data_IF_036043189472
#
_entry.id   IF_036043189472
#
_cell.length_a   1.000
_cell.length_b   1.000
_cell.length_c   1.000
_cell.angle_alpha   90.00
_cell.angle_beta   90.00
_cell.angle_gamma   90.00
#
_symmetry.space_group_name_H-M   'P 1'
#
loop_
_entity.id
_entity.type
_entity.pdbx_description
1 polymer ?
#
# COMPACT_ATOMS: atom_id res chain seq x y z
N UNK A 1 -2.03 1.33 25.20
CA UNK A 1 -3.41 0.82 24.90
C UNK A 1 -3.95 -0.50 24.62
N UNK A 2 -2.99 -1.40 24.15
CA UNK A 2 -3.11 -2.64 23.70
C UNK A 2 -2.32 -3.47 24.51
N UNK A 3 -2.95 -3.37 26.12
CA UNK A 3 -2.99 -4.24 27.26
C UNK A 3 -4.06 -5.05 27.67
N UNK A 4 -5.35 -4.55 27.33
CA UNK A 4 -6.40 -5.77 27.66
C UNK A 4 -7.13 -6.25 26.47
N UNK A 5 -6.03 -6.21 25.13
CA UNK A 5 -7.50 -6.89 24.25
C UNK A 5 -5.85 -7.49 23.30
N UNK A 6 -4.98 -7.74 23.80
CA UNK A 6 -3.61 -8.68 22.96
C UNK A 6 -3.88 -8.93 21.68
N UNK A 7 -4.68 -10.17 22.28
CA UNK A 7 -4.93 -11.32 20.75
C UNK A 7 -6.02 -10.90 19.62
N UNK A 8 -6.82 -9.58 20.34
CA UNK A 8 -8.04 -9.17 19.52
C UNK A 8 -7.16 -8.24 18.99
N UNK A 9 -6.29 -7.64 19.14
CA UNK A 9 -5.15 -6.87 18.26
C UNK A 9 -4.43 -7.63 17.70
N UNK A 10 -3.94 -8.95 18.00
CA UNK A 10 -3.42 -9.41 17.15
C UNK A 10 -3.81 -9.67 15.92
N UNK A 11 -5.25 -10.34 16.18
CA UNK A 11 -6.52 -11.33 15.21
C UNK A 11 -6.61 -10.10 14.14
N UNK A 12 -6.88 -9.26 14.20
CA UNK A 12 -7.40 -7.59 13.53
C UNK A 12 -6.32 -7.15 12.59
N UNK A 13 -5.00 -7.28 13.04
CA UNK A 13 -3.77 -6.73 12.52
C UNK A 13 -3.63 -8.08 11.00
N UNK A 14 -3.69 -9.29 11.69
CA UNK A 14 -3.70 -10.28 10.73
C UNK A 14 -4.70 -10.49 9.43
N UNK A 15 -6.07 -10.24 9.98
CA UNK A 15 -6.98 -9.84 8.98
C UNK A 15 -6.74 -9.10 8.13
N UNK A 16 -6.49 -7.53 8.28
CA UNK A 16 -6.09 -6.65 7.12
C UNK A 16 -4.44 -6.61 6.93
N UNK A 17 -3.31 -7.56 7.20
CA UNK A 17 -2.31 -8.34 6.82
C UNK A 17 -2.99 -9.30 5.43
N UNK A 18 -3.83 -10.35 5.74
CA UNK A 18 -4.31 -11.26 4.75
C UNK A 18 -5.01 -10.24 4.11
N UNK A 19 -6.11 -9.09 4.08
CA UNK A 19 -6.68 -8.29 3.12
C UNK A 19 -5.62 -7.60 1.96
N UNK A 20 -4.50 -7.52 2.50
CA UNK A 20 -3.55 -6.51 1.74
C UNK A 20 -2.84 -7.72 0.69
N UNK A 21 -2.45 -9.14 1.54
CA UNK A 21 -2.05 -10.47 0.91
C UNK A 21 -3.11 -10.71 -0.64
N UNK A 22 -4.33 -10.78 -0.11
CA UNK A 22 -5.11 -11.45 -1.03
C UNK A 22 -5.30 -9.96 -2.36
N UNK A 23 -5.59 -8.96 -1.92
CA UNK A 23 -5.00 -7.62 -2.92
C UNK A 23 -3.73 -7.44 -3.80
N UNK A 24 -2.80 -8.24 -3.22
CA UNK A 24 -1.96 -8.04 -4.08
C UNK A 24 -1.79 -9.40 -4.82
N UNK A 25 -2.62 -10.04 -4.56
CA UNK A 25 -2.40 -11.80 -5.09
C UNK A 25 -3.27 -11.34 -6.97
N UNK A 26 -3.94 -10.32 -6.63
CA UNK A 26 -5.08 -9.89 -7.83
C UNK A 26 -3.95 -8.87 -9.06
N UNK A 27 -3.19 -9.71 -9.47
CA UNK A 27 -2.02 -9.35 -10.22
C UNK A 27 -2.66 -8.92 -11.85
N UNK A 28 -2.74 -7.78 -12.60
CA UNK A 28 -2.91 -7.24 -13.84
C UNK A 28 -1.40 -7.43 -14.42
N UNK A 29 -1.01 -7.69 -15.86
CA UNK A 29 -0.04 -7.60 -16.40
C UNK A 29 -0.39 -6.07 -16.77
N UNK A 30 1.10 -5.30 -16.40
CA UNK A 30 1.64 -4.52 -16.91
C UNK A 30 2.29 -4.42 -18.42
N UNK A 31 2.05 -3.11 -18.92
CA UNK A 31 3.26 -2.73 -20.01
C UNK A 31 4.47 -3.68 -19.73
N UNK A 32 5.21 -3.63 -20.71
CA UNK A 32 6.66 -4.35 -20.77
C UNK A 32 6.83 -5.78 -20.00
N UNK A 33 6.17 -6.34 -19.65
CA UNK A 33 6.22 -8.07 -18.99
C UNK A 33 6.37 -7.66 -17.37
N UNK A 34 5.98 -6.30 -16.87
CA UNK A 34 5.77 -5.92 -15.45
C UNK A 34 4.12 -6.77 -14.99
N UNK A 35 4.02 -6.19 -13.99
CA UNK A 35 2.84 -6.98 -13.01
C UNK A 35 2.29 -5.72 -11.84
N UNK A 36 1.44 -4.90 -12.13
CA UNK A 36 1.02 -4.07 -11.05
C UNK A 36 -0.25 -4.97 -10.08
N UNK A 37 -0.80 -4.53 -9.17
CA UNK A 37 -1.93 -4.95 -8.04
C UNK A 37 -1.54 -4.09 -6.83
N UNK A 38 -3.23 -3.43 -6.60
CA UNK A 38 -3.32 -2.79 -5.40
C UNK A 38 -2.25 -3.14 -4.26
N UNK A 39 -1.90 -2.42 -3.77
CA UNK A 39 -1.25 -2.82 -2.18
C UNK A 39 -1.61 -3.25 -1.37
N UNK A 40 -3.27 -2.77 -0.83
CA UNK A 40 -3.51 -3.10 0.73
C UNK A 40 -3.43 -2.29 1.38
N UNK A 41 -1.98 -2.11 1.78
CA UNK A 41 -1.45 -0.99 3.21
C UNK A 41 -2.13 0.04 3.73
N UNK A 42 -2.82 1.14 2.18
CA UNK A 42 -3.50 2.19 2.59
C UNK A 42 -4.56 1.88 4.12
N UNK A 43 -5.26 0.71 3.49
CA UNK A 43 -6.00 0.37 4.86
C UNK A 43 -5.16 0.00 6.69
N UNK A 44 -4.14 -0.39 6.11
CA UNK A 44 -3.47 -1.54 7.26
C UNK A 44 -3.04 0.33 7.83
N UNK A 45 -2.33 1.25 7.04
CA UNK A 45 -1.83 2.39 7.44
C UNK A 45 -3.07 3.45 8.43
N UNK A 46 -4.08 3.19 7.66
CA UNK A 46 -5.20 4.19 8.80
C UNK A 46 -5.49 3.84 9.96
N UNK A 47 -5.45 2.38 9.96
CA UNK A 47 -6.00 1.51 11.24
C UNK A 47 -4.93 1.21 12.08
N UNK A 48 -3.48 1.38 11.86
CA UNK A 48 -3.06 0.97 13.03
C UNK A 48 -1.52 1.80 12.50
N UNK A 49 -1.35 2.77 11.18
CA UNK A 49 -0.47 3.80 11.89
C UNK A 49 0.76 2.89 10.95
N UNK A 50 1.87 3.70 10.46
CA UNK A 50 3.04 3.40 9.53
C UNK A 50 3.55 2.32 9.94
N UNK A 51 4.11 1.95 10.99
CA UNK A 51 5.01 1.80 11.99
C UNK A 51 5.02 0.18 11.97
N UNK A 52 3.47 -0.26 12.35
CA UNK A 52 2.98 -1.45 12.10
C UNK A 52 2.66 -2.18 10.69
N UNK A 53 2.12 -1.20 10.11
CA UNK A 53 1.75 -1.64 8.41
C UNK A 53 2.96 -2.12 8.24
N UNK A 54 4.35 -1.18 8.39
CA UNK A 54 5.44 -1.81 8.00
C UNK A 54 6.06 -3.07 8.06
N UNK A 55 5.71 -3.53 9.26
CA UNK A 55 5.55 -4.92 9.93
C UNK A 55 4.73 -5.79 8.95
N UNK A 56 3.67 -5.47 8.83
CA UNK A 56 2.71 -5.95 8.39
C UNK A 56 3.05 -5.80 6.54
N UNK A 57 3.24 -5.22 6.05
CA UNK A 57 3.88 -4.79 4.45
C UNK A 57 5.54 -6.02 4.30
N UNK A 58 6.00 -5.90 5.44
CA UNK A 58 7.59 -6.86 4.96
C UNK A 58 6.87 -8.45 5.18
N UNK A 59 6.01 -8.67 5.94
CA UNK A 59 5.18 -10.26 6.22
C UNK A 59 4.62 -10.61 4.62
N UNK A 60 3.78 -9.58 4.35
CA UNK A 60 2.63 -9.99 2.65
C UNK A 60 3.95 -9.56 1.40
N UNK A 61 4.97 -9.00 1.81
CA UNK A 61 5.82 -9.46 0.77
C UNK A 61 7.03 -10.57 0.98
N UNK A 62 6.89 -10.77 1.76
CA UNK A 62 7.75 -12.41 1.58
C UNK A 62 7.12 -13.14 1.41
N UNK A 63 5.41 -13.37 1.71
CA UNK A 63 4.81 -14.30 1.32
C UNK A 63 4.59 -14.20 -0.66
N UNK A 64 4.47 -12.68 -0.89
CA UNK A 64 4.62 -12.61 -2.29
C UNK A 64 5.65 -12.87 -2.80
N UNK A 65 6.92 -13.02 -2.45
CA UNK A 65 8.00 -12.97 -2.92
C UNK A 65 8.00 -14.80 -2.77
N UNK A 66 7.67 -15.45 -2.38
CA UNK A 66 7.84 -17.17 -1.89
C UNK A 66 6.51 -17.64 -2.21
N UNK A 67 5.42 -17.37 -2.30
CA UNK A 67 4.05 -18.26 -2.98
C UNK A 67 3.61 -17.31 -3.97
N UNK A 68 3.99 -16.02 -4.66
CA UNK A 68 3.09 -15.67 -5.69
C UNK A 68 4.31 -15.27 -6.87
N UNK A 69 5.68 -15.78 -6.70
CA UNK A 69 6.64 -15.50 -7.44
C UNK A 69 6.42 -13.80 -8.23
N UNK A 70 6.39 -13.03 -7.17
CA UNK A 70 6.09 -11.38 -7.58
C UNK A 70 7.25 -10.69 -6.52
N UNK A 71 7.69 -9.88 -7.38
CA UNK A 71 8.95 -9.23 -6.59
C UNK A 71 10.62 -10.03 -6.85
N UNK A 72 10.19 -11.28 -5.54
CA UNK A 72 11.54 -11.37 -5.43
C UNK A 72 12.41 -11.74 -4.71
N UNK A 73 13.26 -12.59 -3.99
CA UNK A 73 14.20 -12.05 -2.89
C UNK A 73 14.71 -11.13 -3.01
N UNK A 74 15.58 -11.02 -4.20
CA UNK A 74 16.67 -9.92 -4.23
C UNK A 74 16.36 -8.37 -4.23
N UNK A 75 14.74 -8.16 -4.75
CA UNK A 75 13.84 -7.18 -4.82
C UNK A 75 13.23 -6.77 -3.70
N UNK A 76 13.32 -7.61 -2.51
CA UNK A 76 12.75 -7.26 -1.59
C UNK A 76 12.81 -6.76 -0.17
N UNK A 77 14.02 -5.89 -0.60
CA UNK A 77 13.93 -4.54 0.35
C UNK A 77 13.87 -3.48 -0.68
N UNK A 78 13.63 -3.39 -1.80
CA UNK A 78 13.15 -2.53 -2.34
C UNK A 78 12.12 -1.88 -2.23
N UNK A 79 11.40 -3.10 -2.12
CA UNK A 79 9.75 -3.54 -2.54
C UNK A 79 9.24 -3.01 -0.97
N UNK A 80 9.79 -3.43 0.43
CA UNK A 80 9.96 -3.21 1.32
C UNK A 80 9.59 -1.81 1.98
N UNK A 81 10.94 -1.14 1.12
CA UNK A 81 11.05 0.55 1.36
C UNK A 81 9.53 1.24 0.61
N UNK A 82 9.24 0.89 -0.37
CA UNK A 82 8.39 1.72 -1.18
C UNK A 82 6.91 1.36 -1.05
N UNK A 83 6.71 0.16 -0.35
CA UNK A 83 4.87 -0.71 -0.18
C UNK A 83 5.45 -0.71 1.09
N UNK A 84 5.80 -0.99 1.76
CA UNK A 84 5.91 -1.04 3.34
C UNK A 84 5.98 0.11 4.20
N UNK A 85 7.01 0.75 3.44
CA UNK A 85 7.09 2.06 4.40
C UNK A 85 6.96 3.46 3.67
N UNK A 86 7.52 3.91 2.94
CA UNK A 86 6.90 5.10 1.56
C UNK A 86 5.47 5.25 1.71
N UNK A 87 4.73 3.84 1.49
CA UNK A 87 3.01 4.03 0.80
C UNK A 87 2.32 4.33 1.78
N UNK A 88 2.67 3.24 2.99
CA UNK A 88 2.02 3.42 4.56
C UNK A 88 2.20 5.17 4.87
N UNK A 89 3.59 5.38 4.99
CA UNK A 89 3.72 6.74 5.66
C UNK A 89 2.35 7.86 4.72
N UNK A 90 2.73 8.03 3.56
CA UNK A 90 2.19 8.99 2.62
C UNK A 90 0.58 8.26 2.78
N UNK A 91 -0.24 7.37 3.05
CA UNK A 91 -1.48 7.19 3.66
C UNK A 91 -1.89 7.85 4.99
N UNK A 92 -1.00 7.45 5.94
CA UNK A 92 -1.25 7.91 7.65
C UNK A 92 -1.37 9.59 7.17
N UNK A 93 -0.78 10.31 6.88
CA UNK A 93 -0.10 11.91 6.98
C UNK A 93 -1.48 12.26 6.11
N UNK A 94 -1.88 11.90 4.75
CA UNK A 94 -2.68 12.28 4.31
C UNK A 94 -4.31 12.21 4.65
N UNK A 95 -4.36 10.63 5.34
CA UNK A 95 -5.65 10.44 6.63
C UNK A 95 -5.53 11.07 7.57
N UNK A 96 -4.88 11.70 8.38
CA UNK A 96 -4.54 12.11 9.47
C UNK A 96 -4.84 13.96 8.77
N UNK A 97 -4.36 14.72 8.03
CA UNK A 97 -4.73 16.11 7.79
C UNK A 97 -6.08 16.39 7.03
N UNK A 98 -7.15 15.20 6.39
CA UNK A 98 -8.25 15.14 5.93
C UNK A 98 -9.37 14.40 6.76
N UNK A 99 -8.72 13.70 7.71
CA UNK A 99 -10.07 13.25 8.57
C UNK A 99 -11.44 14.49 9.17
N UNK A 100 -10.71 15.04 9.68
CA UNK A 100 -11.90 16.63 9.88
C UNK A 100 -12.76 17.07 8.65
N UNK A 101 -12.60 16.84 7.27
CA UNK A 101 -13.31 16.98 6.15
C UNK A 101 -14.37 16.59 6.03
N UNK A 102 -13.80 15.48 5.38
CA UNK A 102 -15.30 14.31 4.60
C UNK A 102 -14.32 13.26 5.03
N UNK A 103 -14.53 12.26 5.67
CA UNK A 103 -14.30 10.94 5.94
C UNK A 103 -13.68 10.17 5.11
N UNK A 104 -14.69 9.54 4.14
CA UNK A 104 -14.90 8.78 3.16
C UNK A 104 -13.79 9.40 1.83
N UNK A 105 -13.68 10.70 1.98
CA UNK A 105 -12.75 11.30 0.83
C UNK A 105 -11.61 11.45 1.56
N UNK A 106 -10.86 11.15 2.78
CA UNK A 106 -9.85 11.01 3.72
C UNK A 106 -9.43 9.63 2.96
N UNK A 107 -10.32 9.19 3.33
CA UNK A 107 -9.52 7.22 3.23
C UNK A 107 -9.32 7.13 1.72
N UNK A 108 -10.51 7.61 0.70
CA UNK A 108 -10.24 7.41 -0.43
C UNK A 108 -8.75 8.20 -0.87
N UNK A 109 -8.40 9.11 -1.05
CA UNK A 109 -6.75 10.02 -0.88
C UNK A 109 -6.39 9.43 -0.50
N UNK A 110 -6.50 8.98 1.12
CA UNK A 110 -5.18 8.00 1.50
C UNK A 110 -4.53 6.83 1.12
N UNK A 111 -5.52 6.00 0.86
CA UNK A 111 -5.08 4.80 0.05
C UNK A 111 -4.91 5.09 -1.43
N UNK A 112 -5.48 5.49 -2.27
CA UNK A 112 -5.16 6.10 -3.75
C UNK A 112 -3.51 6.40 -3.45
N UNK A 113 -3.30 7.67 -2.79
CA UNK A 113 -2.19 8.36 -2.85
C UNK A 113 -0.85 7.81 -2.24
N UNK A 114 -1.24 6.86 -1.15
CA UNK A 114 -0.51 6.03 -0.60
C UNK A 114 0.19 5.07 -1.52
N UNK A 115 -0.92 4.14 -2.59
CA UNK A 115 -0.64 3.66 -3.51
C UNK A 115 0.23 3.97 -5.17
N UNK A 116 -0.18 5.12 -5.07
CA UNK A 116 0.59 5.68 -6.42
C UNK A 116 2.19 6.14 -6.14
N UNK A 117 2.69 6.68 -4.53
CA UNK A 117 3.82 6.77 -3.77
C UNK A 117 4.91 5.96 -3.77
N UNK A 118 4.03 4.33 -3.70
CA UNK A 118 4.57 2.90 -3.83
C UNK A 118 5.56 2.76 -5.22
N UNK A 119 4.56 3.37 -6.55
CA UNK A 119 5.08 3.30 -7.73
C UNK A 119 6.04 4.29 -7.93
N UNK A 120 5.72 5.59 -7.35
CA UNK A 120 6.54 6.07 -7.96
C UNK A 120 8.03 6.15 -7.57
N UNK A 121 8.16 6.11 -6.26
CA UNK A 121 9.21 4.79 -5.64
C UNK A 121 9.88 4.11 -6.02
N UNK A 122 9.38 3.09 -6.59
CA UNK A 122 9.83 1.88 -7.46
C UNK A 122 10.15 2.98 -8.51
N UNK A 123 9.65 3.36 -9.47
CA UNK A 123 10.02 4.13 -10.75
C UNK A 123 11.43 4.66 -10.43
N UNK A 124 11.82 5.39 -9.18
CA UNK A 124 13.05 5.73 -8.59
C UNK A 124 14.13 5.41 -8.65
N UNK A 125 14.23 4.17 -8.44
CA UNK A 125 14.53 2.83 -7.67
C UNK A 125 15.27 2.25 -8.66
N UNK A 126 14.00 2.03 -10.37
CA UNK A 126 14.19 1.42 -11.20
C UNK A 126 15.34 2.13 -11.74
N UNK A 127 15.03 3.65 -11.76
CA UNK A 127 16.10 4.59 -12.43
C UNK A 127 16.84 4.89 -12.32
N UNK A 128 17.65 4.46 -11.01
CA UNK A 128 18.38 4.88 -9.97
C UNK A 128 19.25 3.48 -10.53
N UNK A 129 18.80 2.45 -10.68
CA UNK A 129 19.46 0.94 -11.28
C UNK A 129 19.36 0.73 -12.01
N UNK A 130 19.06 1.39 -13.18
CA UNK A 130 19.02 0.92 -14.76
C UNK A 130 19.00 2.38 -15.37
N UNK A 131 20.09 3.18 -15.61
CA UNK A 131 19.89 4.70 -16.00
C UNK A 131 20.03 4.51 -17.55
N UNK A 132 19.64 5.29 -18.09
CA UNK A 132 19.30 5.63 -19.52
C UNK A 132 20.35 5.76 -20.34
N UNK A 133 21.51 5.11 -21.12
CA UNK A 133 21.95 5.67 -21.90
C UNK A 133 22.96 7.06 -22.61
N UNK A 134 21.86 7.69 -22.47
CA UNK A 134 21.40 8.46 -23.62
C UNK A 134 21.24 9.92 -22.86
N UNK A 135 20.05 9.33 -21.43
CA UNK A 135 19.62 10.69 -20.53
C UNK A 135 19.70 10.19 -18.91
N UNK A 136 20.64 9.72 -18.70
CA UNK A 136 20.91 8.99 -17.21
C UNK A 136 19.54 8.65 -16.60
N UNK A 137 19.61 9.15 -15.07
CA UNK A 137 18.75 8.86 -14.17
C UNK A 137 17.13 9.28 -14.69
N UNK A 138 16.94 10.63 -14.67
CA UNK A 138 15.94 11.32 -14.78
C UNK A 138 14.98 10.69 -16.25
N UNK A 139 15.95 10.40 -17.07
CA UNK A 139 15.02 9.93 -18.41
C UNK A 139 14.52 8.60 -18.16
N UNK A 140 15.64 7.85 -17.47
CA UNK A 140 15.19 6.36 -17.29
C UNK A 140 13.78 6.28 -15.85
N UNK A 141 13.68 7.15 -15.37
CA UNK A 141 12.79 7.29 -14.06
C UNK A 141 11.50 7.66 -14.79
N UNK A 142 11.56 8.89 -15.22
CA UNK A 142 10.39 9.27 -16.38
C UNK A 142 9.96 8.11 -17.36
N UNK A 143 10.62 7.34 -17.89
CA UNK A 143 10.00 6.01 -18.94
C UNK A 143 9.25 5.44 -17.69
N UNK A 144 10.19 4.74 -16.41
CA UNK A 144 9.31 3.82 -15.63
C UNK A 144 8.50 4.43 -15.25
N UNK A 145 7.99 5.66 -15.07
CA UNK A 145 6.94 6.32 -14.64
C UNK A 145 5.86 6.33 -15.47
N UNK A 146 6.11 6.60 -16.74
CA UNK A 146 4.86 6.52 -17.76
C UNK A 146 4.57 5.03 -17.99
N UNK A 147 5.22 4.50 -17.86
CA UNK A 147 4.94 2.67 -18.29
C UNK A 147 3.77 2.40 -16.85
N UNK A 148 4.40 2.56 -15.85
CA UNK A 148 3.49 2.47 -14.83
C UNK A 148 2.22 3.11 -14.56
N UNK A 149 2.45 3.89 -14.80
CA UNK A 149 1.34 4.82 -14.73
C UNK A 149 -0.15 4.00 -15.48
N UNK A 150 0.32 3.82 -16.45
CA UNK A 150 -1.22 3.53 -17.69
C UNK A 150 -2.06 2.42 -16.41
N UNK A 151 -1.56 1.24 -15.85
CA UNK A 151 -1.58 0.34 -14.91
C UNK A 151 -2.64 0.97 -13.06
N UNK A 152 -1.38 1.27 -12.80
CA UNK A 152 -1.17 1.94 -11.48
C UNK A 152 -2.02 3.05 -11.13
N UNK A 153 -2.24 3.85 -12.17
CA UNK A 153 -3.46 5.09 -11.71
C UNK A 153 -5.06 4.71 -11.81
N UNK A 154 -5.29 3.55 -13.03
CA UNK A 154 -6.52 2.91 -12.56
C UNK A 154 -6.59 2.20 -10.65
N UNK A 155 -5.40 1.20 -10.98
CA UNK A 155 -5.61 0.44 -9.74
C UNK A 155 -5.50 1.25 -8.23
N UNK A 156 -4.97 3.02 -8.00
CA UNK A 156 -4.95 3.26 -7.57
C UNK A 156 -6.59 3.95 -6.72
N UNK A 157 -7.20 4.06 -8.04
CA UNK A 157 -8.51 4.60 -7.94
C UNK A 157 -9.42 3.58 -7.53
N UNK A 158 -8.97 2.18 -7.80
CA UNK A 158 -10.17 1.26 -7.79
C UNK A 158 -9.39 0.71 -5.80
N UNK A 159 -8.48 0.88 -5.68
CA UNK A 159 -7.61 0.41 -4.16
C UNK A 159 -8.62 1.53 -3.07
N UNK A 160 -8.12 2.84 -3.93
CA UNK A 160 -9.32 3.96 -2.88
C UNK A 160 -10.71 3.72 -2.69
N UNK A 161 -11.39 3.47 -3.72
CA UNK A 161 -12.77 2.95 -3.33
C UNK A 161 -13.55 1.61 -2.70
N UNK A 162 -12.27 0.80 -3.47
CA UNK A 162 -12.34 -0.67 -2.32
C UNK A 162 -12.06 -0.55 -0.56
N UNK A 163 -11.25 0.28 -0.34
CA UNK A 163 -10.72 0.85 1.06
C UNK A 163 -11.68 1.42 1.32
N UNK A 164 -12.62 2.44 0.93
CA UNK A 164 -13.45 3.33 1.74
C UNK A 164 -14.93 2.03 1.19
N UNK A 165 -15.16 1.28 0.68
CA UNK A 165 -16.02 0.47 1.36
C UNK A 165 -15.61 -0.68 2.13
N UNK A 166 -14.81 -1.12 1.93
CA UNK A 166 -14.31 -2.17 3.38
C UNK A 166 -14.12 -1.58 5.11
N UNK A 167 -13.57 -0.25 4.89
CA UNK A 167 -13.59 0.94 6.10
C UNK A 167 -15.26 0.97 6.54
N UNK A 168 -16.17 1.63 5.31
CA UNK A 168 -17.18 1.81 6.29
C UNK A 168 -18.08 0.13 6.61
N UNK A 169 -17.66 -0.73 6.12
CA UNK A 169 -18.31 -2.43 6.67
C UNK A 169 -17.61 -2.47 7.96
N UNK A 170 -16.56 -2.20 8.10
CA UNK A 170 -15.80 -2.01 9.26
C UNK A 170 -16.18 -1.49 10.32
N UNK A 171 -16.32 -0.19 9.96
CA UNK A 171 -17.62 1.16 11.07
C UNK A 171 -19.04 0.25 11.43
N UNK A 172 -19.71 -0.39 10.22
CA UNK A 172 -21.14 -1.44 10.75
C UNK A 172 -20.91 -2.19 11.55
N UNK A 173 -19.76 -2.69 11.73
CA UNK A 173 -19.71 -4.51 12.39
C UNK A 173 -18.29 -4.50 13.51
N UNK A 174 -17.60 -3.35 13.67
CA UNK A 174 -16.95 -3.24 14.74
C UNK A 174 -16.47 -2.05 15.15
N UNK A 175 -17.79 -1.07 15.24
CA UNK A 175 -17.22 0.06 16.01
C UNK A 175 -16.68 0.30 17.40
N UNK A 176 -16.57 -0.47 18.11
CA UNK A 176 -16.09 -0.99 19.71
C UNK A 176 -14.61 -0.58 19.52
N UNK A 177 -14.39 -1.25 18.40
CA UNK A 177 -12.28 -1.66 18.07
C UNK A 177 -11.92 -0.44 17.74
N UNK A 178 -12.74 0.50 16.40
CA UNK A 178 -12.84 0.89 15.89
C UNK A 178 -12.32 2.71 16.66
N UNK A 179 -13.15 2.79 17.97
CA UNK A 179 -13.25 4.02 19.15
C UNK A 179 -11.98 4.05 19.98
N UNK A 180 -11.53 2.10 19.97
CA UNK A 180 -10.01 2.02 20.51
C UNK A 180 -8.89 2.62 19.92
N UNK A 181 -9.00 2.86 18.54
CA UNK A 181 -7.98 2.68 17.72
C UNK A 181 -8.27 4.42 17.36
N UNK A 182 -8.54 5.20 18.13
CA UNK A 182 -9.07 6.86 18.00
C UNK A 182 -9.17 7.27 16.47
N UNK A 183 -9.76 6.52 15.57
CA UNK A 183 -10.08 7.00 14.52
C UNK A 183 -11.31 6.95 13.97
#
# INVERSE_FOLDING_TARGET
ACLVGSEMCIRDRAVVGAFAFVLSALKIPSVTGSSSHPTGVGLAAILFGPAITSVLGLIVLIFQAVLLAHGGITTLGANVFSMGILGPIVSYFIYKGLKNTNRSFAIFLAAALGDLMTYVTTSIQLGLAFPDPNGGFLLSASKFMGIFAVTQVPLAISEGLLTVVVFNILINYNRETLNELEI
#
